data_IF_325560432214
#
_entry.id   IF_325560432214
#
_cell.length_a   1.000
_cell.length_b   1.000
_cell.length_c   1.000
_cell.angle_alpha   90.00
_cell.angle_beta   90.00
_cell.angle_gamma   90.00
#
_symmetry.space_group_name_H-M   'P 1'
#
loop_
_entity.id
_entity.type
_entity.pdbx_description
1 polymer ?
#
# COMPACT_ATOMS: atom_id res chain seq x y z
N UNK A 1 14.83 -25.18 1.80
CA UNK A 1 13.34 -26.25 1.36
C UNK A 1 12.40 -25.57 0.87
N UNK A 2 12.26 -25.66 -0.03
CA UNK A 2 11.90 -26.19 -1.50
C UNK A 2 10.26 -25.69 -1.71
N UNK A 3 10.63 -24.70 -2.39
CA UNK A 3 9.45 -24.02 -3.33
C UNK A 3 9.36 -24.62 -4.38
N UNK A 4 8.36 -25.73 -4.60
CA UNK A 4 8.04 -27.00 -5.51
C UNK A 4 7.64 -25.81 -7.32
N UNK A 5 8.76 -26.25 -8.30
CA UNK A 5 8.51 -25.86 -9.43
C UNK A 5 7.29 -26.55 -10.09
N UNK A 6 6.08 -26.26 -10.90
CA UNK A 6 5.97 -26.66 -11.52
C UNK A 6 5.59 -26.51 -12.46
N UNK A 7 6.82 -27.41 -13.78
CA UNK A 7 6.67 -27.10 -14.99
C UNK A 7 5.59 -27.94 -15.49
N UNK A 8 4.94 -27.32 -16.78
CA UNK A 8 3.83 -27.46 -17.62
C UNK A 8 4.37 -28.55 -19.04
N UNK A 9 4.93 -29.47 -18.75
CA UNK A 9 5.68 -30.43 -19.94
C UNK A 9 4.36 -29.96 -21.46
N UNK A 10 5.33 -29.71 -22.54
CA UNK A 10 4.77 -29.73 -23.90
C UNK A 10 5.13 -31.04 -24.16
N UNK A 11 3.14 -32.00 -24.15
CA UNK A 11 3.64 -33.00 -25.15
C UNK A 11 2.35 -32.85 -26.33
N UNK A 12 2.98 -32.99 -27.28
CA UNK A 12 2.32 -33.08 -28.36
C UNK A 12 2.14 -34.62 -28.62
N UNK A 13 0.86 -34.88 -28.56
CA UNK A 13 0.26 -36.12 -29.88
C UNK A 13 -1.44 -36.36 -30.06
N UNK A 14 -1.06 -35.87 -31.48
CA UNK A 14 -2.43 -36.41 -32.54
C UNK A 14 -2.92 -37.58 -32.25
N UNK A 15 -4.02 -37.20 -32.23
CA UNK A 15 -5.27 -38.67 -32.41
C UNK A 15 -6.43 -38.15 -32.85
N UNK A 16 -6.68 -38.66 -34.23
CA UNK A 16 -7.76 -38.89 -34.92
C UNK A 16 -8.87 -39.53 -34.28
N UNK A 17 -10.04 -38.39 -34.13
CA UNK A 17 -11.84 -38.58 -33.96
C UNK A 17 -12.07 -38.80 -35.25
N UNK A 18 -12.10 -39.99 -36.49
CA UNK A 18 -13.06 -40.20 -37.08
C UNK A 18 -14.03 -40.32 -37.07
N UNK A 19 -15.05 -39.04 -37.37
CA UNK A 19 -16.53 -38.66 -37.58
C UNK A 19 -16.72 -39.08 -38.65
N UNK A 20 -17.09 -39.98 -39.09
CA UNK A 20 -17.67 -40.77 -40.17
C UNK A 20 -19.22 -40.36 -40.92
N UNK A 21 -19.22 -38.89 -41.21
CA UNK A 21 -20.57 -38.35 -42.03
C UNK A 21 -20.00 -38.62 -43.45
N UNK A 22 -21.04 -39.77 -43.29
CA UNK A 22 -21.58 -40.17 -45.15
C UNK A 22 -22.74 -38.60 -45.71
N UNK A 23 -22.36 -37.62 -46.58
CA UNK A 23 -23.15 -37.30 -47.31
C UNK A 23 -22.50 -37.47 -48.61
N UNK A 24 -23.92 -37.78 -49.17
CA UNK A 24 -23.79 -38.19 -50.76
C UNK A 24 -23.75 -36.80 -51.49
N UNK A 25 -22.92 -36.91 -53.30
CA UNK A 25 -22.89 -36.09 -53.43
C UNK A 25 -23.69 -35.74 -54.55
N UNK A 26 -24.72 -34.70 -54.52
CA UNK A 26 -25.42 -33.40 -54.88
C UNK A 26 -25.80 -32.18 -55.23
N UNK A 27 -24.95 -31.14 -55.90
CA UNK A 27 -25.05 -30.29 -55.83
C UNK A 27 -25.66 -29.14 -55.09
N UNK A 28 -24.60 -28.09 -55.12
CA UNK A 28 -24.86 -26.88 -55.01
C UNK A 28 -24.37 -26.43 -53.17
N UNK A 29 -23.24 -26.97 -52.32
CA UNK A 29 -22.83 -26.33 -51.41
C UNK A 29 -21.58 -25.28 -51.81
N UNK A 30 -21.32 -25.33 -52.71
CA UNK A 30 -20.40 -24.46 -53.08
C UNK A 30 -20.61 -23.12 -53.08
N UNK A 31 -21.88 -22.76 -53.87
CA UNK A 31 -22.38 -21.48 -53.78
C UNK A 31 -22.38 -20.97 -52.70
N UNK A 32 -22.82 -21.76 -51.34
CA UNK A 32 -22.98 -21.13 -49.84
C UNK A 32 -21.81 -20.95 -49.02
N UNK A 33 -20.08 -21.38 -49.66
CA UNK A 33 -19.11 -21.28 -49.41
C UNK A 33 -18.72 -20.34 -49.70
N UNK A 34 -18.86 -19.85 -50.76
CA UNK A 34 -17.69 -18.85 -51.77
C UNK A 34 -18.84 -17.37 -51.37
N UNK A 35 -20.28 -17.36 -50.85
CA UNK A 35 -20.75 -16.27 -50.55
C UNK A 35 -20.17 -16.53 -48.78
N UNK A 36 -20.18 -17.25 -48.06
CA UNK A 36 -19.53 -17.05 -46.79
C UNK A 36 -17.85 -16.30 -46.86
N UNK A 37 -17.36 -17.24 -47.65
CA UNK A 37 -16.21 -16.15 -47.95
C UNK A 37 -16.15 -15.20 -48.24
N UNK A 38 -17.04 -14.85 -49.16
CA UNK A 38 -16.78 -13.37 -49.52
C UNK A 38 -17.87 -12.27 -48.48
N UNK A 39 -18.78 -13.11 -47.73
CA UNK A 39 -18.98 -12.28 -46.14
C UNK A 39 -17.72 -12.01 -45.22
N UNK A 40 -16.37 -12.63 -45.32
CA UNK A 40 -15.56 -12.60 -44.74
C UNK A 40 -14.92 -10.99 -45.26
N UNK A 41 -15.35 -9.86 -44.00
CA UNK A 41 -14.43 -8.71 -43.99
C UNK A 41 -12.68 -8.72 -43.83
N UNK A 42 -11.96 -8.65 -43.95
CA UNK A 42 -10.76 -8.19 -43.30
C UNK A 42 -10.68 -7.30 -43.65
N UNK A 43 -10.51 -6.48 -41.96
CA UNK A 43 -10.02 -5.46 -41.71
C UNK A 43 -8.76 -4.92 -41.21
N UNK A 44 -8.30 -3.78 -41.92
CA UNK A 44 -6.69 -3.34 -40.96
C UNK A 44 -6.46 -1.93 -40.22
N UNK A 45 -6.03 -2.50 -38.80
CA UNK A 45 -6.13 -1.27 -38.17
C UNK A 45 -4.77 -0.71 -38.20
N UNK A 46 -4.42 0.38 -38.11
CA UNK A 46 -3.14 1.09 -37.76
C UNK A 46 -2.87 1.20 -36.24
N UNK A 47 -2.64 1.12 -35.25
CA UNK A 47 -2.75 1.09 -33.43
C UNK A 47 -1.52 2.22 -33.63
N UNK A 48 -1.47 3.35 -33.02
CA UNK A 48 -0.72 4.33 -32.27
C UNK A 48 -0.32 3.99 -31.10
N UNK A 49 0.63 3.22 -30.44
CA UNK A 49 0.77 3.47 -29.44
C UNK A 49 1.89 4.26 -28.36
N UNK A 50 1.29 5.15 -27.82
CA UNK A 50 1.99 6.21 -26.74
C UNK A 50 2.43 5.78 -25.57
N UNK A 51 3.29 5.68 -25.19
CA UNK A 51 3.75 4.91 -23.60
C UNK A 51 3.72 5.92 -23.00
N UNK A 52 3.85 6.36 -21.63
CA UNK A 52 4.64 7.53 -21.27
C UNK A 52 5.87 7.32 -20.82
N UNK A 53 6.45 7.80 -21.55
CA UNK A 53 7.75 7.94 -21.12
C UNK A 53 8.97 8.59 -22.47
N UNK A 54 10.05 8.90 -22.59
CA UNK A 54 10.50 9.45 -23.44
C UNK A 54 11.21 8.47 -24.49
N UNK A 55 10.62 7.26 -24.82
CA UNK A 55 10.83 5.90 -25.59
C UNK A 55 9.50 6.08 -26.83
N UNK A 56 10.44 6.28 -28.04
CA UNK A 56 9.72 6.56 -29.03
C UNK A 56 8.30 5.41 -29.22
N UNK A 57 7.74 6.99 -29.60
CA UNK A 57 5.73 6.36 -30.02
C UNK A 57 6.31 5.54 -31.28
N UNK A 58 5.62 4.14 -31.22
CA UNK A 58 5.45 3.21 -32.27
C UNK A 58 4.15 2.92 -33.14
N UNK A 59 4.21 2.49 -34.25
CA UNK A 59 2.85 1.92 -34.70
C UNK A 59 3.09 0.88 -35.35
N UNK A 60 1.67 -0.14 -34.70
CA UNK A 60 1.66 -1.52 -36.02
C UNK A 60 0.45 -1.43 -36.40
N UNK A 61 0.78 -2.50 -36.81
CA UNK A 61 -0.54 -2.53 -38.07
C UNK A 61 -1.38 -4.22 -37.80
N UNK A 62 -2.27 -4.40 -37.56
CA UNK A 62 -2.99 -5.12 -37.01
C UNK A 62 -4.28 -6.17 -38.03
N UNK A 63 -4.08 -6.96 -38.64
CA UNK A 63 -5.09 -7.70 -39.46
C UNK A 63 -5.70 -8.58 -39.24
N UNK A 64 -6.81 -8.51 -39.21
CA UNK A 64 -8.02 -8.74 -38.23
C UNK A 64 -9.57 -9.24 -39.84
N UNK A 65 -9.61 -10.43 -39.33
CA UNK A 65 -11.21 -10.93 -40.63
C UNK A 65 -12.27 -11.13 -39.45
N UNK A 66 -13.25 -10.45 -40.01
CA UNK A 66 -14.47 -10.25 -39.59
C UNK A 66 -15.62 -11.21 -40.72
N UNK A 67 -16.33 -12.17 -39.91
CA UNK A 67 -17.24 -13.09 -40.09
C UNK A 67 -18.30 -12.29 -39.73
N UNK A 68 -19.13 -12.08 -40.95
CA UNK A 68 -20.73 -11.38 -40.09
C UNK A 68 -21.42 -12.73 -40.67
N UNK A 69 -22.50 -12.84 -39.27
CA UNK A 69 -23.04 -13.84 -39.28
C UNK A 69 -24.78 -13.17 -39.64
N UNK A 70 -24.83 -13.59 -40.80
CA UNK A 70 -26.54 -13.51 -41.17
C UNK A 70 -27.40 -14.56 -40.50
N UNK A 71 -28.20 -13.40 -39.69
CA UNK A 71 -29.04 -14.62 -38.98
C UNK A 71 -30.66 -14.66 -40.40
N UNK A 72 -30.76 -15.87 -40.39
CA UNK A 72 -31.51 -16.39 -41.60
C UNK A 72 -32.84 -15.37 -40.95
N UNK A 73 -33.76 -15.27 -41.71
CA UNK A 73 -34.88 -14.47 -41.00
C UNK A 73 -35.64 -15.72 -41.35
N UNK A 74 -35.93 -16.15 -39.96
CA UNK A 74 -37.03 -17.32 -39.75
C UNK A 74 -36.86 -17.29 -38.69
N UNK A 75 -38.52 -16.61 -37.91
CA UNK A 75 -38.96 -16.19 -36.72
C UNK A 75 -38.28 -17.10 -35.64
N UNK A 76 -37.62 -16.67 -34.33
CA UNK A 76 -37.56 -16.50 -33.12
C UNK A 76 -37.19 -15.46 -32.65
N UNK A 77 -37.99 -14.84 -31.92
CA UNK A 77 -37.41 -13.97 -30.68
C UNK A 77 -36.41 -14.87 -29.48
N UNK A 78 -35.32 -13.90 -28.79
CA UNK A 78 -34.68 -14.65 -27.67
C UNK A 78 -33.57 -15.44 -28.38
N UNK A 79 -32.18 -15.13 -28.45
CA UNK A 79 -31.30 -14.89 -28.46
C UNK A 79 -30.40 -13.90 -28.22
N UNK A 80 -31.06 -13.34 -26.97
CA UNK A 80 -29.87 -12.53 -26.12
C UNK A 80 -29.57 -13.21 -25.03
N UNK A 81 -28.23 -13.47 -24.98
CA UNK A 81 -27.16 -14.17 -24.03
C UNK A 81 -27.92 -13.41 -22.63
N UNK A 82 -29.02 -13.97 -21.66
CA UNK A 82 -29.00 -13.31 -20.04
C UNK A 82 -27.71 -13.40 -19.70
N UNK A 83 -27.08 -12.15 -19.50
CA UNK A 83 -25.73 -12.23 -18.54
C UNK A 83 -26.13 -12.71 -17.15
N UNK A 84 -25.39 -13.66 -17.11
CA UNK A 84 -25.59 -14.50 -15.40
C UNK A 84 -25.63 -13.03 -15.10
N UNK A 85 -26.75 -13.42 -14.10
CA UNK A 85 -27.15 -11.99 -12.69
C UNK A 85 -25.75 -12.29 -12.14
N UNK A 86 -25.39 -13.19 -11.47
CA UNK A 86 -24.05 -13.20 -11.01
C UNK A 86 -23.10 -12.60 -11.28
N UNK A 87 -23.07 -11.77 -12.62
CA UNK A 87 -21.43 -11.21 -12.53
C UNK A 87 -21.91 -10.01 -12.50
N UNK A 88 -23.59 -9.42 -12.95
CA UNK A 88 -24.28 -7.95 -12.27
C UNK A 88 -24.08 -7.84 -11.11
N UNK A 89 -24.38 -8.59 -10.16
CA UNK A 89 -24.28 -8.76 -8.93
C UNK A 89 -22.58 -8.45 -8.41
N UNK A 90 -21.89 -9.26 -8.70
CA UNK A 90 -20.32 -9.22 -8.37
C UNK A 90 -19.79 -7.73 -8.83
N UNK A 91 -20.02 -7.41 -10.17
CA UNK A 91 -19.51 -6.03 -9.95
C UNK A 91 -20.12 -4.99 -9.02
N UNK A 92 -21.49 -4.83 -8.71
CA UNK A 92 -22.06 -4.13 -7.67
C UNK A 92 -21.82 -4.27 -6.75
N UNK A 93 -21.20 -5.48 -6.09
CA UNK A 93 -20.33 -5.87 -4.75
C UNK A 93 -18.92 -4.79 -4.79
N UNK A 94 -18.51 -5.09 -5.69
CA UNK A 94 -17.05 -4.81 -6.01
C UNK A 94 -17.25 -2.89 -6.04
N UNK A 95 -17.78 -2.62 -6.60
CA UNK A 95 -18.24 -0.63 -6.41
C UNK A 95 -18.69 -0.51 -5.09
N UNK A 96 -19.17 -1.03 -4.59
CA UNK A 96 -20.07 -1.07 -3.32
C UNK A 96 -18.76 -0.77 -2.06
N UNK A 97 -17.91 -2.14 -2.37
CA UNK A 97 -17.09 -2.31 -1.86
C UNK A 97 -15.65 -1.15 -1.67
N UNK A 98 -15.49 -0.82 -2.91
CA UNK A 98 -14.65 -0.15 -3.36
C UNK A 98 -14.84 1.77 -2.67
N UNK A 99 -16.17 1.70 -2.67
CA UNK A 99 -16.78 3.07 -2.53
C UNK A 99 -16.73 3.02 -0.67
N UNK A 100 -16.53 1.82 -0.56
CA UNK A 100 -17.45 1.82 1.19
C UNK A 100 -15.66 1.96 1.80
N UNK A 101 -14.54 1.42 1.31
CA UNK A 101 -13.29 1.62 1.75
C UNK A 101 -13.04 2.69 1.42
N UNK A 102 -12.86 3.43 0.11
CA UNK A 102 -12.55 4.59 -0.02
C UNK A 102 -13.47 5.77 1.02
N UNK A 103 -14.68 5.87 1.49
CA UNK A 103 -14.95 6.72 2.17
C UNK A 103 -14.26 6.45 3.67
N UNK A 104 -13.83 4.95 4.27
CA UNK A 104 -13.47 4.79 5.34
C UNK A 104 -11.90 5.58 5.07
N UNK A 105 -11.03 5.09 4.29
CA UNK A 105 -9.98 6.02 4.07
C UNK A 105 -10.14 7.79 4.75
N UNK A 106 -10.81 8.05 3.53
CA UNK A 106 -11.08 9.56 3.86
C UNK A 106 -11.46 9.65 5.37
N UNK A 107 -12.16 9.10 5.97
CA UNK A 107 -12.58 9.08 7.01
C UNK A 107 -11.04 9.13 8.18
N UNK A 108 -10.59 8.50 8.10
CA UNK A 108 -9.47 8.17 8.77
C UNK A 108 -8.20 9.15 8.80
N UNK A 109 -8.32 9.48 7.37
CA UNK A 109 -7.01 10.74 6.93
C UNK A 109 -7.58 12.28 7.75
N UNK A 110 -8.80 12.43 7.64
CA UNK A 110 -9.68 13.55 8.07
C UNK A 110 -9.22 13.32 10.01
N UNK A 111 -9.49 12.02 10.70
CA UNK A 111 -9.51 12.04 11.81
C UNK A 111 -7.77 12.57 12.23
N UNK A 112 -6.69 11.67 11.38
CA UNK A 112 -5.06 11.74 11.90
C UNK A 112 -5.11 13.11 11.45
N UNK A 113 -5.76 13.87 10.46
CA UNK A 113 -5.34 15.47 10.43
C UNK A 113 -5.93 15.96 11.48
N UNK A 114 -7.10 15.83 12.15
CA UNK A 114 -7.58 16.38 13.37
C UNK A 114 -6.09 15.76 14.63
N UNK A 115 -5.99 14.73 14.79
CA UNK A 115 -5.24 14.59 15.74
C UNK A 115 -3.52 15.18 15.50
N UNK A 116 -3.38 15.06 14.33
CA UNK A 116 -1.89 15.81 14.09
C UNK A 116 -1.43 17.51 14.04
N UNK A 117 -3.41 17.97 14.09
CA UNK A 117 -3.18 19.33 13.92
C UNK A 117 -2.51 20.06 15.75
N UNK A 118 -3.73 18.74 16.64
CA UNK A 118 -4.10 19.27 17.78
C UNK A 118 -2.42 18.91 18.48
N UNK A 119 -1.30 17.98 17.92
CA UNK A 119 -0.09 17.50 18.13
C UNK A 119 1.23 18.91 17.77
N UNK A 120 0.77 19.29 17.16
CA UNK A 120 1.54 20.29 16.38
C UNK A 120 1.34 21.10 17.38
N UNK A 121 0.01 21.77 17.79
CA UNK A 121 -0.16 23.21 18.86
C UNK A 121 0.51 22.64 20.10
N UNK A 122 0.41 21.44 20.14
CA UNK A 122 0.80 20.84 21.73
C UNK A 122 2.82 21.44 21.55
N UNK A 123 2.76 20.92 20.59
CA UNK A 123 4.77 20.88 20.20
C UNK A 123 4.97 22.55 20.23
N UNK A 124 4.20 23.37 19.96
CA UNK A 124 4.69 24.84 19.51
C UNK A 124 4.40 24.72 21.53
N UNK A 125 3.34 24.84 21.90
CA UNK A 125 2.76 25.03 23.15
C UNK A 125 4.64 25.09 24.01
N UNK A 126 4.82 23.21 23.70
CA UNK A 126 6.11 23.16 24.76
C UNK A 126 7.49 23.90 24.40
N UNK A 127 7.81 24.30 22.87
CA UNK A 127 8.93 25.06 22.72
C UNK A 127 8.64 26.72 23.44
N UNK A 128 7.64 26.75 23.26
CA UNK A 128 7.60 27.94 23.93
C UNK A 128 8.17 27.96 25.56
N UNK A 129 7.59 26.91 26.31
CA UNK A 129 8.04 26.91 27.48
C UNK A 129 9.51 26.41 27.88
N UNK A 130 9.92 25.94 26.56
CA UNK A 130 11.33 25.25 26.99
C UNK A 130 12.34 26.97 26.74
N UNK A 131 11.79 27.74 26.07
CA UNK A 131 12.36 29.06 26.04
C UNK A 131 11.98 29.74 27.30
N UNK A 132 11.37 29.45 27.60
CA UNK A 132 11.05 30.70 29.29
C UNK A 132 11.62 29.99 30.00
N UNK A 133 12.21 28.97 30.39
CA UNK A 133 12.88 27.46 31.45
C UNK A 133 14.28 27.89 31.31
N UNK A 134 14.59 28.23 29.68
CA UNK A 134 16.18 29.02 29.44
C UNK A 134 16.34 30.08 29.96
N UNK A 135 15.32 31.37 30.01
CA UNK A 135 15.41 32.38 30.10
C UNK A 135 15.45 32.33 31.14
N UNK A 136 14.45 31.71 32.07
CA UNK A 136 14.75 31.66 33.81
C UNK A 136 16.04 31.04 34.03
N UNK A 137 16.35 30.09 33.59
CA UNK A 137 18.10 29.59 33.83
C UNK A 137 18.92 30.33 33.82
N UNK A 138 18.93 31.08 32.96
CA UNK A 138 19.64 32.37 32.49
C UNK A 138 19.79 33.45 33.57
N UNK A 139 18.67 33.69 33.88
CA UNK A 139 18.55 34.83 35.29
C UNK A 139 18.65 34.56 36.49
N UNK A 140 18.78 32.79 36.87
CA UNK A 140 19.29 32.20 37.51
C UNK A 140 20.60 31.99 38.23
N UNK A 141 21.46 32.15 36.95
CA UNK A 141 22.76 32.01 36.92
C UNK A 141 23.51 33.33 36.81
N UNK A 142 22.89 34.01 36.75
CA UNK A 142 23.33 35.90 36.46
C UNK A 142 23.36 36.25 37.43
N UNK A 143 21.56 36.09 38.55
CA UNK A 143 22.00 36.70 39.67
C UNK A 143 22.72 36.07 40.83
N UNK A 144 23.11 34.18 40.87
CA UNK A 144 24.41 33.75 41.15
C UNK A 144 25.17 34.47 41.30
N UNK A 145 26.03 34.10 39.84
CA UNK A 145 26.80 35.33 39.86
C UNK A 145 27.30 36.57 40.06
N UNK A 146 26.16 36.92 40.66
CA UNK A 146 25.97 38.90 41.09
C UNK A 146 26.27 38.34 42.69
N UNK A 147 25.60 37.73 42.91
CA UNK A 147 25.40 37.69 44.86
C UNK A 147 27.14 36.88 44.97
N UNK A 148 27.82 36.02 43.95
CA UNK A 148 29.26 35.16 44.12
C UNK A 148 29.84 36.75 43.91
N UNK A 149 29.85 37.46 43.24
CA UNK A 149 30.66 38.64 43.17
C UNK A 149 30.89 39.81 43.79
N UNK A 150 29.29 40.31 44.49
CA UNK A 150 29.24 41.29 45.66
C UNK A 150 29.62 40.09 46.86
N UNK A 151 29.55 38.61 47.13
CA UNK A 151 30.00 38.57 48.17
C UNK A 151 31.47 38.09 48.27
N UNK A 152 31.96 38.64 47.54
CA UNK A 152 33.68 38.18 47.45
C UNK A 152 34.05 37.15 47.62
N UNK A 153 34.71 36.57 46.58
CA UNK A 153 35.31 34.97 47.00
C UNK A 153 35.96 35.19 48.18
N UNK A 154 35.30 35.32 49.71
CA UNK A 154 35.59 35.00 50.73
C UNK A 154 36.69 33.47 50.88
N UNK A 155 37.66 33.29 51.45
CA UNK A 155 38.65 32.28 51.74
C UNK A 155 37.77 32.13 52.78
N UNK A 156 36.53 31.00 52.86
CA UNK A 156 36.57 30.21 54.01
C UNK A 156 37.67 29.48 53.97
N UNK A 157 38.15 30.18 55.36
CA UNK A 157 39.57 29.23 55.86
C UNK A 157 38.99 28.13 56.23
N UNK A 158 39.34 26.55 56.30
CA UNK A 158 38.38 26.03 56.71
C UNK A 158 39.60 25.48 57.89
N UNK A 159 38.59 26.07 58.77
CA UNK A 159 39.25 25.81 60.10
C UNK A 159 39.71 24.28 60.23
N UNK A 160 40.59 24.12 60.34
CA UNK A 160 41.50 22.56 60.97
C UNK A 160 41.23 22.69 62.38
N UNK A 161 40.13 22.61 63.06
CA UNK A 161 39.59 22.46 64.41
C UNK A 161 39.44 21.10 64.48
N UNK A 162 41.08 20.23 64.39
CA UNK A 162 41.09 19.41 64.85
C UNK A 162 40.84 19.47 66.98
N UNK A 163 39.61 19.05 67.07
CA UNK A 163 39.12 18.75 68.23
C UNK A 163 38.80 17.14 68.22
N UNK A 164 40.15 16.83 68.54
CA UNK A 164 39.88 15.60 69.38
C UNK A 164 38.94 15.53 70.40
N UNK A 165 37.48 14.83 70.31
CA UNK A 165 36.62 14.62 71.30
C UNK A 165 36.51 12.87 71.39
N UNK A 166 38.06 12.10 72.02
CA UNK A 166 37.18 10.81 72.49
C UNK A 166 35.79 10.21 73.00
N UNK A 167 34.96 9.59 71.92
CA UNK A 167 34.05 9.06 72.79
C UNK A 167 33.83 7.83 72.50
N UNK A 168 34.88 6.99 72.91
CA UNK A 168 34.18 5.40 74.07
C UNK A 168 33.04 4.54 73.08
N UNK A 169 33.40 3.42 72.07
CA UNK A 169 33.42 2.44 72.68
C UNK A 169 31.72 2.19 72.73
N UNK A 170 30.87 1.18 72.18
CA UNK A 170 29.53 0.78 71.89
C UNK A 170 29.24 -0.14 71.21
N UNK A 171 29.57 -1.19 70.79
CA UNK A 171 29.06 -2.09 69.45
C UNK A 171 27.41 -2.77 69.84
N UNK A 172 27.35 -2.73 68.71
CA UNK A 172 26.29 -4.43 68.58
C UNK A 172 25.16 -4.17 67.23
N UNK A 173 25.17 -5.52 66.38
CA UNK A 173 24.49 -6.21 66.21
C UNK A 173 23.54 -5.65 64.69
N UNK A 174 24.10 -6.19 63.30
CA UNK A 174 23.23 -6.94 62.64
C UNK A 174 21.64 -6.41 62.62
N UNK A 175 21.07 -6.23 61.00
CA UNK A 175 21.08 -7.24 59.99
C UNK A 175 20.58 -6.78 58.89
N UNK A 176 20.80 -6.70 57.35
CA UNK A 176 19.87 -7.03 56.63
C UNK A 176 20.48 -7.41 55.50
N UNK A 177 20.35 -8.99 55.00
CA UNK A 177 20.69 -9.65 54.03
C UNK A 177 20.22 -9.33 52.51
N UNK A 178 21.04 -8.98 51.85
CA UNK A 178 20.53 -8.89 50.45
C UNK A 178 20.90 -10.22 49.03
N UNK A 179 20.07 -11.31 49.43
CA UNK A 179 20.63 -12.47 48.08
C UNK A 179 20.31 -12.14 46.73
N UNK A 180 21.17 -12.38 45.88
CA UNK A 180 20.91 -12.08 44.43
C UNK A 180 22.56 -13.23 43.44
N UNK A 181 22.28 -14.26 43.41
CA UNK A 181 22.70 -16.05 42.49
C UNK A 181 21.74 -16.72 42.20
#
# INVERSE_FOLDING_TARGET
MDDGEIEISDHEFFQNSHSSMNFQPSLSMDSFLDDLLKNSQTCTHTHTCNPPGPESAHTHTCYHTHMQVLASEDDAPHNRPKRPLGNREAVRKYREKKKAHTAYLEEEVRKLRLVNQQLVRKLQGQSVLEAEISRLRGLLADLRGKIDSELGVFPRKRSDFSSTTMLKEGGCGDTSVCGSG
#
